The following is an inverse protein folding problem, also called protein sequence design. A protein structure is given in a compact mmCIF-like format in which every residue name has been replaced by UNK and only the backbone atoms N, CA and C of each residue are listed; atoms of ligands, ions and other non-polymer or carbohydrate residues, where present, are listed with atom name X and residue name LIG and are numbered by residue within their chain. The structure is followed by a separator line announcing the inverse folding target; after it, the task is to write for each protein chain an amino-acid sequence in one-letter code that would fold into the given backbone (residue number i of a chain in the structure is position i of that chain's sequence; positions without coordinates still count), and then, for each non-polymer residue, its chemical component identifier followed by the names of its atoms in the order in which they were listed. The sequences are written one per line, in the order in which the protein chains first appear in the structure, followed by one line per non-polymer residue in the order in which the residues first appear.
data_IF_040566847281
#
_entry.id   IF_040566847281
#
_cell.length_a   1.000
_cell.length_b   1.000
_cell.length_c   1.000
_cell.angle_alpha   90.00
_cell.angle_beta   90.00
_cell.angle_gamma   90.00
#
_symmetry.space_group_name_H-M   'P 1'
#
loop_
_entity.id
_entity.type
_entity.pdbx_description
1 polymer ?
#
# COMPACT_ATOMS: atom_id res chain seq x y z
N UNK A 1 13.67 -21.08 8.08
CA UNK A 1 12.69 -21.10 6.87
C UNK A 1 11.78 -19.61 6.83
N UNK A 2 11.90 -18.73 6.31
CA UNK A 2 10.53 -17.98 6.51
C UNK A 2 9.76 -18.29 4.91
N UNK A 3 8.85 -18.38 5.80
CA UNK A 3 7.42 -18.85 5.01
C UNK A 3 6.97 -18.14 4.07
N UNK A 4 6.87 -18.18 2.52
CA UNK A 4 6.50 -17.24 1.75
C UNK A 4 5.16 -16.78 2.01
N UNK A 5 4.99 -15.84 1.76
CA UNK A 5 3.84 -15.06 1.71
C UNK A 5 2.99 -14.70 0.48
N UNK A 6 1.40 -15.64 0.64
CA UNK A 6 0.88 -15.53 -0.96
C UNK A 6 -0.44 -14.42 -0.80
N UNK A 7 -0.16 -13.93 -2.22
CA UNK A 7 -1.50 -12.31 -1.99
C UNK A 7 -2.07 -13.55 -2.96
N UNK A 8 -3.57 -13.98 -2.78
CA UNK A 8 -4.15 -14.34 -3.80
C UNK A 8 -5.61 -13.55 -4.38
N UNK A 9 -6.02 -13.63 -5.38
CA UNK A 9 -6.99 -12.16 -5.72
C UNK A 9 -8.44 -13.45 -4.99
N UNK A 10 -8.43 -14.74 -4.69
CA UNK A 10 -9.58 -14.96 -3.83
C UNK A 10 -9.70 -14.53 -3.13
N UNK A 11 -8.87 -14.46 -2.13
CA UNK A 11 -9.03 -14.12 -0.56
C UNK A 11 -8.25 -12.67 -0.44
N UNK A 12 -7.82 -12.06 -1.49
CA UNK A 12 -7.14 -9.98 -1.22
C UNK A 12 -7.91 -9.82 -2.37
N UNK A 13 -8.84 -8.54 -2.15
CA UNK A 13 -8.95 -7.35 -3.08
C UNK A 13 -8.26 -6.24 -3.22
N UNK A 14 -7.64 -6.20 -2.45
CA UNK A 14 -6.47 -4.76 -1.87
C UNK A 14 -5.22 -4.52 -1.52
N UNK A 15 -4.31 -4.46 -1.96
CA UNK A 15 -2.74 -3.91 -1.18
C UNK A 15 -2.77 -2.86 -1.03
N UNK A 16 -2.42 -1.86 0.50
CA UNK A 16 -2.07 -0.91 0.70
C UNK A 16 -0.73 -1.10 1.18
N UNK A 17 -0.06 0.01 0.09
CA UNK A 17 1.80 0.05 0.79
C UNK A 17 2.07 1.71 0.94
N UNK A 18 2.62 1.05 2.18
CA UNK A 18 3.55 2.52 2.62
C UNK A 18 4.62 2.72 1.84
N UNK A 19 4.80 4.61 1.78
CA UNK A 19 5.95 4.47 0.91
C UNK A 19 6.56 5.54 1.44
N UNK A 20 6.53 5.60 2.55
CA UNK A 20 7.13 6.99 3.48
C UNK A 20 8.83 7.56 3.03
N UNK A 21 9.61 6.16 3.03
CA UNK A 21 11.24 6.81 2.37
C UNK A 21 11.36 6.29 1.09
N UNK A 22 10.22 5.45 0.47
CA UNK A 22 10.69 5.23 -1.03
C UNK A 22 10.13 6.72 -1.86
N UNK A 23 11.21 7.31 -1.65
CA UNK A 23 11.05 8.68 -3.33
C UNK A 23 11.27 7.83 -4.42
N UNK A 24 10.51 8.90 -5.08
CA UNK A 24 10.37 9.00 -6.39
C UNK A 24 11.37 8.81 -7.35
N UNK A 25 12.59 9.49 -6.87
CA UNK A 25 14.01 9.51 -7.91
C UNK A 25 14.73 8.38 -7.60
N UNK A 26 14.54 7.72 -6.05
CA UNK A 26 14.96 6.23 -5.33
C UNK A 26 14.97 5.32 -6.13
N UNK A 27 14.77 4.60 -7.75
CA UNK A 27 14.28 3.91 -8.29
C UNK A 27 14.69 2.45 -7.54
N UNK A 28 16.05 2.24 -6.67
CA UNK A 28 16.11 1.17 -5.77
C UNK A 28 15.36 0.98 -4.73
N UNK A 29 14.66 2.02 -4.14
CA UNK A 29 13.68 2.32 -3.06
C UNK A 29 12.46 1.93 -3.24
N UNK A 30 11.95 2.28 -4.21
CA UNK A 30 10.67 2.40 -5.12
C UNK A 30 10.85 1.57 -6.19
N UNK A 31 11.43 0.55 -7.09
CA UNK A 31 11.18 -0.13 -8.29
C UNK A 31 10.52 -1.29 -8.00
N UNK A 32 11.15 -1.80 -6.32
CA UNK A 32 10.50 -3.60 -6.15
C UNK A 32 8.65 -2.84 -5.86
N UNK A 33 8.76 -1.96 -5.23
CA UNK A 33 6.89 -1.52 -4.86
C UNK A 33 6.46 -1.48 -5.94
N UNK A 34 6.91 -0.48 -7.34
CA UNK A 34 6.41 -0.24 -8.60
C UNK A 34 6.26 -1.93 -8.92
N UNK A 35 7.08 -2.70 -9.61
CA UNK A 35 6.79 -3.66 -9.48
C UNK A 35 5.74 -5.32 -8.83
N UNK A 36 5.62 -4.48 -7.73
CA UNK A 36 4.99 -5.83 -7.25
C UNK A 36 3.38 -4.84 -7.46
N UNK A 37 3.13 -3.73 -7.19
CA UNK A 37 2.25 -2.74 -7.96
C UNK A 37 1.52 -3.20 -9.16
N UNK A 38 2.29 -3.31 -9.87
CA UNK A 38 2.31 -3.33 -11.14
C UNK A 38 1.83 -4.87 -11.80
N UNK A 39 2.36 -6.22 -10.42
CA UNK A 39 1.82 -7.31 -10.57
C UNK A 39 0.53 -7.94 -9.50
N UNK A 40 0.23 -7.01 -8.70
CA UNK A 40 -1.19 -7.15 -8.35
C UNK A 40 -2.40 -6.56 -9.41
N UNK A 41 -1.73 -5.20 -9.90
CA UNK A 41 -2.67 -4.74 -10.47
C UNK A 41 -3.35 -5.71 -12.09
N UNK A 42 -2.56 -6.65 -12.65
CA UNK A 42 -2.06 -7.73 -13.21
C UNK A 42 -2.95 -8.76 -12.94
N UNK A 43 -2.95 -9.39 -11.62
CA UNK A 43 -3.85 -10.15 -10.90
C UNK A 43 -5.40 -9.85 -10.34
N UNK A 44 -5.54 -8.79 -10.90
CA UNK A 44 -7.26 -7.91 -10.93
C UNK A 44 -7.08 -7.82 -8.62
N UNK A 45 -5.74 -7.77 -8.59
CA UNK A 45 -5.61 -6.90 -7.05
C UNK A 45 -5.73 -5.44 -7.32
N UNK A 46 -6.54 -4.72 -6.28
CA UNK A 46 -6.45 -3.03 -6.31
C UNK A 46 -5.40 -2.52 -5.55
N UNK A 47 -4.95 -1.39 -5.75
CA UNK A 47 -3.40 -1.20 -5.05
C UNK A 47 -3.87 0.55 -4.59
N UNK A 48 -3.33 0.52 -3.76
CA UNK A 48 -3.32 2.04 -2.68
C UNK A 48 -1.88 2.22 -2.30
N UNK A 49 -1.24 3.72 -2.21
CA UNK A 49 0.12 3.52 -1.98
C UNK A 49 -0.37 4.78 -0.80
N UNK A 50 0.12 5.15 0.51
CA UNK A 50 0.07 6.17 1.74
C UNK A 50 1.46 6.55 1.43
N UNK A 51 1.89 8.06 2.09
CA UNK A 51 2.81 8.52 2.94
C UNK A 51 2.43 9.79 3.51
N UNK A 52 3.49 10.04 4.71
CA UNK A 52 3.23 11.38 5.08
C UNK A 52 3.20 12.77 4.63
N UNK A 53 4.33 12.19 3.28
CA UNK A 53 5.11 13.39 2.65
C UNK A 53 4.28 14.13 1.89
N UNK A 54 4.25 15.49 2.08
CA UNK A 54 3.31 16.55 1.30
C UNK A 54 3.30 16.51 -0.46
N UNK A 55 4.56 16.57 -1.10
CA UNK A 55 3.97 16.07 -2.14
C UNK A 55 4.23 15.05 -2.99
N UNK A 56 3.87 13.77 -2.26
CA UNK A 56 3.96 12.35 -2.40
C UNK A 56 3.00 11.98 -4.13
N UNK A 57 2.07 12.50 -4.11
CA UNK A 57 0.64 12.34 -4.99
C UNK A 57 1.39 13.64 -7.04
N UNK A 58 2.29 14.04 -6.32
CA UNK A 58 2.64 15.18 -7.40
C UNK A 58 3.88 14.14 -7.51
N UNK A 59 5.07 13.89 -6.60
CA UNK A 59 6.46 13.12 -6.98
C UNK A 59 6.13 11.77 -7.99
N UNK A 60 5.24 11.13 -7.47
CA UNK A 60 4.42 9.78 -7.91
C UNK A 60 3.86 10.38 -9.90
N UNK A 61 3.36 11.58 -9.79
CA UNK A 61 3.10 12.23 -11.22
C UNK A 61 4.11 12.22 -12.25
N UNK A 62 5.21 12.91 -11.54
CA UNK A 62 6.12 13.51 -11.86
C UNK A 62 7.36 12.42 -12.42
N UNK A 63 7.28 11.20 -11.73
CA UNK A 63 8.00 9.93 -11.81
C UNK A 63 7.31 9.52 -13.02
N UNK A 64 5.82 9.53 -13.64
CA UNK A 64 5.11 8.64 -14.43
C UNK A 64 4.59 7.79 -13.74
N UNK A 65 4.09 7.39 -12.48
CA UNK A 65 3.51 6.56 -11.50
C UNK A 65 2.30 7.01 -11.33
N UNK A 66 1.85 8.16 -11.64
CA UNK A 66 0.80 8.48 -11.02
C UNK A 66 -0.71 7.72 -11.48
N UNK A 67 -0.50 6.97 -12.54
CA UNK A 67 -1.59 5.79 -12.83
C UNK A 67 -1.48 4.59 -12.02
N UNK A 68 -0.24 4.46 -11.45
CA UNK A 68 0.12 3.48 -10.76
C UNK A 68 -0.84 2.48 -9.34
N UNK A 69 -1.00 3.43 -9.00
CA UNK A 69 -1.97 3.31 -7.27
C UNK A 69 -3.66 3.93 -7.92
N UNK A 70 -4.38 2.73 -7.80
CA UNK A 70 -5.67 3.11 -8.12
C UNK A 70 -6.20 4.48 -6.79
N UNK A 71 -5.54 4.32 -5.44
CA UNK A 71 -6.04 5.21 -4.04
C UNK A 71 -4.53 5.88 -3.90
N UNK A 72 -4.49 6.79 -3.68
CA UNK A 72 -3.28 7.31 -3.26
C UNK A 72 -3.69 8.47 -1.99
N UNK A 73 -3.09 8.12 -0.43
CA UNK A 73 -3.52 8.61 0.78
C UNK A 73 -2.72 9.37 0.96
N UNK A 74 -2.41 10.66 1.50
CA UNK A 74 -1.85 10.98 1.98
C UNK A 74 -2.44 12.02 3.14
N UNK A 75 -1.64 12.27 4.40
CA UNK A 75 -1.83 12.96 5.54
C UNK A 75 -2.92 12.04 6.80
N UNK A 76 -2.94 12.07 7.69
CA UNK A 76 -3.50 11.88 9.03
C UNK A 76 -2.85 10.77 9.66
N UNK A 77 -3.29 10.16 10.84
CA UNK A 77 -2.34 9.00 11.57
C UNK A 77 -2.82 7.58 10.69
N UNK A 78 -1.87 6.95 11.15
CA UNK A 78 -1.64 5.51 10.24
C UNK A 78 -3.32 4.67 10.18
N UNK A 79 -3.93 4.74 11.51
CA UNK A 79 -5.33 4.03 11.16
C UNK A 79 -6.32 5.17 10.00
N UNK A 80 -6.30 6.28 10.60
CA UNK A 80 -7.14 6.94 9.30
C UNK A 80 -6.80 6.81 7.83
N UNK A 81 -5.37 6.61 7.98
CA UNK A 81 -5.01 6.27 6.56
C UNK A 81 -5.41 5.01 5.75
N UNK A 82 -5.23 4.26 6.41
CA UNK A 82 -5.69 2.71 5.87
C UNK A 82 -7.23 2.57 6.21
N UNK A 83 -7.75 3.27 6.81
CA UNK A 83 -9.47 3.55 7.18
C UNK A 83 -10.03 4.21 5.51
N UNK A 84 -9.34 5.43 5.63
CA UNK A 84 -9.59 6.70 4.04
C UNK A 84 -8.85 5.34 3.14
N UNK A 85 -7.78 4.10 2.33
CA UNK A 85 -7.89 4.02 2.07
C UNK A 85 -8.42 2.60 1.15
N UNK A 86 -9.05 1.99 1.90
CA UNK A 86 -9.89 0.79 2.06
C UNK A 86 -11.37 1.55 1.81
N UNK A 87 -11.31 2.87 2.39
CA UNK A 87 -13.13 3.27 2.43
C UNK A 87 -13.36 3.87 0.63
N UNK A 88 -12.10 4.76 -0.16
CA UNK A 88 -11.42 5.08 -1.42
C UNK A 88 -11.74 3.57 -2.36
N UNK A 89 -10.81 2.64 -1.62
CA UNK A 89 -10.68 1.50 -2.57
C UNK A 89 -12.30 0.63 -2.93
N UNK A 90 -13.07 0.95 -1.78
CA UNK A 90 -14.13 0.17 -2.06
C UNK A 90 -14.26 -1.12 -1.44
N UNK A 91 -12.85 -1.81 -0.81
CA UNK A 91 -12.67 -3.13 -0.13
C UNK A 91 -13.06 -3.30 1.11
N UNK A 92 -13.20 -4.49 1.55
CA UNK A 92 -12.83 -4.53 3.51
C UNK A 92 -11.99 -4.91 4.07
N UNK A 93 -11.44 -4.55 4.99
CA UNK A 93 -10.26 -4.20 5.47
C UNK A 93 -9.75 -5.88 5.73
N UNK A 94 -10.20 -7.21 5.83
CA UNK A 94 -10.33 -8.36 5.99
C UNK A 94 -10.27 -9.10 5.04
N UNK A 95 -10.38 -8.31 3.52
CA UNK A 95 -10.07 -8.67 2.05
C UNK A 95 -8.79 -7.62 2.03
N UNK A 96 -8.12 -7.37 2.54
CA UNK A 96 -7.02 -6.09 2.04
C UNK A 96 -5.98 -6.59 2.65
N UNK A 97 -4.96 -6.45 2.59
CA UNK A 97 -3.70 -6.32 2.79
C UNK A 97 -2.70 -5.32 3.03
N UNK A 98 -1.57 -4.74 4.14
CA UNK A 98 -1.44 -3.93 4.38
C UNK A 98 0.60 -4.22 4.37
N UNK A 99 1.18 -3.25 3.44
CA UNK A 99 2.34 -3.68 3.82
C UNK A 99 3.05 -2.09 4.70
N UNK A 100 3.47 -2.25 5.69
CA UNK A 100 4.00 -1.30 6.76
C UNK A 100 5.26 -1.21 6.95
N UNK A 101 6.38 0.18 7.23
CA UNK A 101 7.24 0.11 7.50
C UNK A 101 7.34 0.45 8.76
N UNK A 102 6.32 0.93 9.57
CA UNK A 102 6.27 1.22 10.89
C UNK A 102 5.86 0.48 11.63
N UNK A 103 6.34 0.28 13.29
CA UNK A 103 5.70 -0.30 14.36
C UNK A 103 4.30 0.38 14.74
N UNK A 104 4.08 1.30 14.04
CA UNK A 104 2.11 2.39 14.37
C UNK A 104 1.76 1.59 13.43
N UNK A 105 2.30 1.57 11.91
CA UNK A 105 1.77 1.43 11.18
C UNK A 105 1.24 -0.41 11.07
N UNK A 106 2.02 -1.11 11.33
CA UNK A 106 1.95 -2.26 11.91
C UNK A 106 0.77 -2.81 12.64
N UNK A 107 0.83 -1.92 13.43
CA UNK A 107 -0.32 -2.19 14.64
C UNK A 107 -1.29 -1.64 14.54
N UNK A 108 -1.59 -0.48 13.41
CA UNK A 108 -3.10 0.30 13.16
C UNK A 108 -3.45 -0.89 11.77
N UNK A 109 -2.80 -1.71 11.06
CA UNK A 109 -3.19 -2.59 10.03
C UNK A 109 -3.76 -3.80 11.03
N UNK A 110 -2.85 -4.23 11.90
CA UNK A 110 -3.64 -5.15 12.83
C UNK A 110 -5.42 -5.13 13.60
N UNK A 111 -5.03 -3.84 14.35
CA UNK A 111 -6.66 -3.27 15.24
C UNK A 111 -7.20 -2.66 14.18
N UNK A 112 -6.62 -2.44 12.81
CA UNK A 112 -8.18 -2.49 11.74
C UNK A 112 -8.83 -3.36 11.22
N UNK A 113 -8.06 -4.70 11.55
CA UNK A 113 -8.94 -6.23 11.42
C UNK A 113 -8.23 -6.12 9.70
N UNK A 114 -7.05 -6.07 9.02
CA UNK A 114 -7.14 -6.20 8.13
C UNK A 114 -6.47 -7.61 7.73
N UNK A 115 -6.91 -8.39 6.54
CA UNK A 115 -6.61 -9.65 6.31
C UNK A 115 -4.92 -10.06 5.99
N UNK A 116 -4.17 -9.64 5.97
CA UNK A 116 -2.78 -9.81 6.31
C UNK A 116 -1.73 -8.53 6.57
N UNK A 117 -0.87 -8.44 7.46
CA UNK A 117 -0.07 -6.97 7.94
C UNK A 117 1.18 -7.21 7.83
N UNK A 118 1.80 -7.21 6.80
CA UNK A 118 3.28 -6.95 6.79
C UNK A 118 4.26 -6.22 6.44
N UNK A 119 4.86 -5.85 8.17
CA UNK A 119 6.14 -4.98 8.30
C UNK A 119 7.70 -5.97 7.77
N UNK A 120 8.19 -4.89 7.43
CA UNK A 120 9.61 -4.51 6.53
C UNK A 120 10.27 -3.85 6.97
#
# INVERSE_FOLDING_TARGET
MKLPVTLDPRYHDAVIIDLDDARADDATIVGPAVDLARKLRRAGVATAAHSSRPHFRRELTDAGLGDLFDVCVQNGSDPEVLAGATRELEVRPQRCVVLERTEAGVAAGRDGGFALVIGI
#
